data_IF_835240256392
#
_entry.id   IF_835240256392
#
_cell.length_a   1.000
_cell.length_b   1.000
_cell.length_c   1.000
_cell.angle_alpha   90.00
_cell.angle_beta   90.00
_cell.angle_gamma   90.00
#
_symmetry.space_group_name_H-M   'P 1'
#
loop_
_entity.id
_entity.type
_entity.pdbx_description
1 polymer ?
#
# COMPACT_ATOMS: atom_id res chain seq x y z
N UNK A 1 -15.43 -18.51 -18.05
CA UNK A 1 -15.64 -17.69 -16.99
C UNK A 1 -14.72 -16.96 -16.32
N UNK A 2 -14.63 -15.50 -16.39
CA UNK A 2 -13.69 -14.62 -16.31
C UNK A 2 -13.64 -14.36 -14.62
N UNK A 3 -12.95 -14.81 -14.09
CA UNK A 3 -12.84 -14.11 -12.11
C UNK A 3 -11.89 -13.11 -12.15
N UNK A 4 -12.93 -11.70 -12.52
CA UNK A 4 -12.54 -10.13 -12.51
C UNK A 4 -12.46 -10.21 -10.75
N UNK A 5 -11.28 -10.41 -10.34
CA UNK A 5 -10.55 -9.66 -9.14
C UNK A 5 -10.93 -8.20 -9.24
N UNK A 6 -11.81 -7.92 -8.22
CA UNK A 6 -11.59 -6.18 -7.97
C UNK A 6 -10.94 -5.78 -7.03
N UNK A 7 -9.69 -6.02 -6.96
CA UNK A 7 -8.89 -5.37 -5.92
C UNK A 7 -9.46 -3.65 -5.54
N UNK A 8 -10.42 -3.73 -4.67
CA UNK A 8 -10.56 -2.36 -4.42
C UNK A 8 -9.69 -2.09 -3.57
N UNK A 9 -8.95 -1.04 -4.28
CA UNK A 9 -7.76 0.06 -3.82
C UNK A 9 -8.32 1.00 -2.98
N UNK A 10 -8.57 0.84 -1.24
CA UNK A 10 -8.92 1.82 -0.60
C UNK A 10 -7.81 2.63 -0.76
N UNK A 11 -8.33 4.19 -1.27
CA UNK A 11 -7.42 5.38 -1.59
C UNK A 11 -7.18 6.43 0.05
N UNK A 12 -5.51 6.22 0.07
CA UNK A 12 -5.28 7.39 1.17
C UNK A 12 -5.51 8.67 0.63
N UNK A 13 -6.44 9.55 1.24
CA UNK A 13 -6.35 10.85 1.04
C UNK A 13 -4.99 11.59 1.86
N UNK A 14 -4.30 12.27 1.21
CA UNK A 14 -2.83 13.06 2.29
C UNK A 14 -3.56 14.54 2.21
N UNK A 15 -3.94 15.56 3.03
CA UNK A 15 -3.75 16.32 3.28
C UNK A 15 -3.45 17.48 4.01
N UNK A 16 -2.48 18.36 4.04
CA UNK A 16 -1.24 19.66 4.94
C UNK A 16 -2.34 20.57 5.87
N UNK A 17 -2.25 20.63 7.00
CA UNK A 17 -2.52 21.70 7.66
C UNK A 17 -1.89 22.82 7.62
N UNK A 18 -2.08 24.55 8.36
CA UNK A 18 -1.79 25.42 8.17
C UNK A 18 -0.23 25.47 9.17
N UNK A 19 -0.19 24.52 9.84
CA UNK A 19 0.97 24.54 11.12
C UNK A 19 2.05 23.07 10.22
N UNK A 20 1.99 22.94 9.04
CA UNK A 20 2.63 21.90 8.68
C UNK A 20 2.04 20.44 9.15
N UNK A 21 1.39 20.08 9.57
CA UNK A 21 0.67 19.25 9.67
C UNK A 21 0.05 17.92 9.00
N UNK A 22 0.08 16.41 8.92
CA UNK A 22 0.06 16.03 7.74
C UNK A 22 -0.99 15.32 8.40
N UNK A 23 -2.14 15.32 7.72
CA UNK A 23 -3.41 14.00 7.66
C UNK A 23 -3.51 12.91 6.68
N UNK A 24 -3.47 11.87 7.22
CA UNK A 24 -3.65 10.56 5.92
C UNK A 24 -5.40 10.10 6.45
N UNK A 25 -6.18 9.88 5.41
CA UNK A 25 -7.30 9.12 5.58
C UNK A 25 -7.47 8.37 4.79
N UNK A 26 -7.93 6.97 5.20
CA UNK A 26 -8.06 6.00 4.59
C UNK A 26 -9.73 5.93 4.65
N UNK A 27 -9.96 5.97 3.17
CA UNK A 27 -11.64 5.64 2.78
C UNK A 27 -11.97 4.45 2.57
N UNK A 28 -12.79 3.85 3.45
CA UNK A 28 -12.97 2.52 3.49
C UNK A 28 -14.53 2.27 2.86
N UNK A 29 -15.22 2.06 1.59
CA UNK A 29 -16.44 1.94 1.18
C UNK A 29 -17.39 2.02 2.57
N UNK A 30 -17.06 0.58 3.79
CA UNK A 30 -17.75 -0.40 4.29
C UNK A 30 -17.07 0.22 5.78
N UNK A 31 -17.55 1.38 6.74
CA UNK A 31 -17.54 1.44 7.73
C UNK A 31 -16.09 1.87 9.13
N UNK A 32 -15.33 2.41 8.61
CA UNK A 32 -14.08 2.49 9.26
C UNK A 32 -12.94 3.64 8.47
N UNK A 33 -12.79 4.69 8.75
CA UNK A 33 -12.15 6.11 8.70
C UNK A 33 -11.06 6.03 9.31
N UNK A 34 -9.89 5.43 8.87
CA UNK A 34 -8.51 5.43 9.71
C UNK A 34 -8.08 6.93 9.19
N UNK A 35 -8.12 7.77 10.08
CA UNK A 35 -7.50 9.08 10.17
C UNK A 35 -6.27 9.15 11.22
N UNK A 36 -5.29 9.09 10.84
CA UNK A 36 -3.68 9.49 11.35
C UNK A 36 -2.88 11.06 10.98
N UNK A 37 -2.84 11.88 12.06
CA UNK A 37 -2.74 13.18 12.05
C UNK A 37 -0.68 12.58 12.37
N UNK A 38 -0.14 13.47 11.82
CA UNK A 38 1.43 13.52 11.88
C UNK A 38 1.95 14.92 12.22
N UNK A 39 2.88 15.03 13.30
CA UNK A 39 3.03 16.60 13.49
C UNK A 39 4.19 16.60 12.55
N UNK A 40 4.68 17.94 11.88
CA UNK A 40 5.87 18.56 11.46
C UNK A 40 7.10 17.79 11.75
N UNK A 41 7.36 17.57 13.10
CA UNK A 41 8.52 17.16 13.38
C UNK A 41 9.04 15.89 13.13
N UNK A 42 7.74 15.10 12.94
CA UNK A 42 8.01 13.55 12.87
C UNK A 42 7.91 13.32 11.37
N UNK A 43 7.62 14.11 9.70
CA UNK A 43 7.52 14.16 8.94
C UNK A 43 8.68 13.66 8.22
N UNK A 44 9.84 14.27 8.41
CA UNK A 44 10.84 13.50 7.20
C UNK A 44 11.31 11.67 7.87
N UNK A 45 11.16 11.61 9.18
CA UNK A 45 10.96 10.11 9.47
C UNK A 45 9.84 8.81 9.31
N UNK A 46 8.74 9.37 8.64
CA UNK A 46 7.72 8.86 8.30
C UNK A 46 8.67 8.63 6.70
N UNK A 47 8.73 9.51 6.41
CA UNK A 47 9.03 9.33 4.18
C UNK A 47 9.94 8.56 4.65
N UNK A 48 11.11 8.26 5.54
CA UNK A 48 11.88 6.96 5.54
C UNK A 48 11.38 6.23 5.65
N UNK A 49 10.78 5.76 6.40
CA UNK A 49 9.73 4.72 6.20
C UNK A 49 9.20 4.14 5.80
N UNK A 50 8.46 5.30 4.96
CA UNK A 50 7.47 4.19 3.45
C UNK A 50 8.09 4.49 2.45
N UNK A 51 9.57 4.80 2.23
CA UNK A 51 10.51 4.50 1.12
C UNK A 51 11.08 3.13 1.42
N UNK A 52 11.41 2.63 2.17
CA UNK A 52 11.65 1.56 2.97
C UNK A 52 10.68 0.63 2.85
N UNK A 53 9.25 0.79 3.41
CA UNK A 53 8.28 -0.37 3.05
C UNK A 53 7.79 -0.49 1.49
N UNK A 54 8.42 0.75 0.34
CA UNK A 54 8.22 0.74 -0.71
C UNK A 54 9.13 -0.09 -1.41
N UNK A 55 10.26 -0.04 -1.16
CA UNK A 55 11.80 -0.59 -0.94
C UNK A 55 11.08 -2.82 -0.80
N UNK A 56 10.98 -2.93 0.31
CA UNK A 56 10.47 -4.61 0.54
C UNK A 56 9.54 -4.67 -0.13
N UNK A 57 8.00 -3.73 -0.35
CA UNK A 57 6.95 -4.31 -1.28
C UNK A 57 7.56 -4.61 -2.91
N UNK A 58 8.26 -4.07 -3.17
CA UNK A 58 8.75 -3.65 -4.69
C UNK A 58 9.20 -5.19 -4.65
N UNK A 59 10.37 -5.71 -3.36
CA UNK A 59 10.96 -6.94 -3.94
C UNK A 59 9.69 -8.49 -3.56
N UNK A 60 9.13 -8.41 -3.09
CA UNK A 60 8.03 -9.43 -2.59
C UNK A 60 7.26 -9.15 -3.99
N UNK A 61 6.73 -7.93 -4.79
CA UNK A 61 6.74 -8.18 -5.93
C UNK A 61 7.36 -8.81 -6.94
N UNK A 62 8.23 -8.65 -7.04
CA UNK A 62 9.22 -9.20 -8.02
C UNK A 62 9.36 -10.85 -7.60
N UNK A 63 9.39 -11.42 -6.32
CA UNK A 63 9.77 -12.57 -6.22
C UNK A 63 8.72 -13.21 -6.75
N UNK A 64 7.42 -12.51 -5.83
CA UNK A 64 5.75 -13.52 -6.61
C UNK A 64 5.47 -13.37 -8.07
N UNK A 65 6.19 -12.31 -9.20
CA UNK A 65 6.03 -12.60 -10.33
C UNK A 65 7.25 -13.25 -10.97
N UNK A 66 8.53 -13.54 -10.06
CA UNK A 66 9.84 -14.97 -10.77
C UNK A 66 9.27 -16.07 -10.19
N UNK A 67 8.66 -16.38 -9.46
CA UNK A 67 8.15 -17.85 -9.04
C UNK A 67 7.20 -18.49 -10.09
N UNK A 68 8.59 -19.29 -11.29
CA UNK A 68 7.56 -20.53 -12.19
C UNK A 68 6.07 -21.16 -11.69
N UNK A 69 5.07 -20.84 -12.16
CA UNK A 69 4.13 -21.41 -11.75
C UNK A 69 4.72 -22.89 -12.18
N UNK A 70 4.25 -24.04 -10.98
CA UNK A 70 4.17 -25.58 -11.24
C UNK A 70 3.25 -26.17 -11.82
N UNK A 71 2.65 -25.81 -13.18
CA UNK A 71 1.62 -26.39 -13.67
C UNK A 71 2.14 -26.96 -14.87
N UNK A 72 3.65 -26.66 -15.42
CA UNK A 72 4.07 -27.60 -16.57
C UNK A 72 5.09 -29.05 -16.21
N UNK A 73 5.25 -29.55 -14.62
CA UNK A 73 5.25 -30.41 -15.13
C UNK A 73 4.52 -31.95 -14.78
N UNK A 74 3.29 -32.15 -15.51
CA UNK A 74 2.68 -33.30 -16.33
C UNK A 74 2.37 -33.32 -17.40
N UNK A 75 3.01 -34.24 -18.26
CA UNK A 75 2.37 -34.40 -19.38
C UNK A 75 3.11 -35.68 -19.90
N UNK A 76 2.29 -37.01 -19.41
CA UNK A 76 3.59 -38.06 -20.02
C UNK A 76 3.68 -38.06 -21.57
#
# INVERSE_FOLDING_TARGET
>A
MSNTIFELRDSVDVSTGRLGHVRMKQENYNQEVAIITVHPDDIPQLIEQLEKAGKEAQLIRAELNSRPSAKEAEKP
#
